data_IF_316934786481
#
_entry.id   IF_316934786481
#
_cell.length_a   1.000
_cell.length_b   1.000
_cell.length_c   1.000
_cell.angle_alpha   90.00
_cell.angle_beta   90.00
_cell.angle_gamma   90.00
#
_symmetry.space_group_name_H-M   'P 1'
#
loop_
_entity.id
_entity.type
_entity.pdbx_description
1 polymer ?
#
# COMPACT_ATOMS: atom_id res chain seq x y z
N UNK A 1 11.30 5.81 -16.26
CA UNK A 1 9.86 6.63 -15.49
C UNK A 1 9.84 5.58 -14.28
N UNK A 2 9.40 5.79 -13.65
CA UNK A 2 9.74 4.64 -12.18
C UNK A 2 8.19 4.22 -12.07
N UNK A 3 7.74 3.33 -12.75
CA UNK A 3 6.34 2.49 -11.94
C UNK A 3 6.43 2.23 -10.67
N UNK A 4 5.45 3.41 -10.31
CA UNK A 4 4.94 2.84 -8.92
C UNK A 4 4.82 1.69 -8.67
N UNK A 5 5.11 1.11 -7.15
CA UNK A 5 4.83 -0.14 -6.64
C UNK A 5 4.03 -0.08 -6.03
N UNK A 6 3.12 -1.28 -5.32
CA UNK A 6 2.37 -1.12 -4.02
C UNK A 6 3.42 -0.79 -3.07
N UNK A 7 4.40 -1.47 -2.94
CA UNK A 7 5.41 -1.05 -1.97
C UNK A 7 6.02 0.20 -1.72
N UNK A 8 5.94 1.27 -2.99
CA UNK A 8 6.16 2.77 -2.83
C UNK A 8 4.79 3.49 -2.53
N UNK A 9 3.85 2.79 -2.66
CA UNK A 9 2.17 3.79 -2.33
C UNK A 9 2.18 3.40 -1.01
N UNK A 10 2.29 2.62 -0.40
CA UNK A 10 1.96 2.15 1.38
C UNK A 10 2.89 3.15 1.71
N UNK A 11 4.65 3.35 1.77
CA UNK A 11 5.32 3.81 2.07
C UNK A 11 5.08 5.35 1.91
N UNK A 12 4.24 5.78 0.77
CA UNK A 12 4.75 7.22 0.82
C UNK A 12 3.01 7.74 1.33
N UNK A 13 1.83 6.95 1.29
CA UNK A 13 0.77 7.11 2.02
C UNK A 13 1.08 7.13 3.77
N UNK A 14 2.05 6.25 4.34
CA UNK A 14 2.37 5.85 5.80
C UNK A 14 2.64 7.14 6.19
N UNK A 15 3.71 7.62 5.46
CA UNK A 15 5.09 8.80 5.74
C UNK A 15 3.99 10.46 5.63
N UNK A 16 2.92 10.06 4.69
CA UNK A 16 2.45 11.52 4.40
C UNK A 16 1.18 11.54 5.63
N UNK A 17 0.51 10.50 6.57
CA UNK A 17 -0.33 10.27 7.52
C UNK A 17 0.47 10.83 8.88
N UNK A 18 1.87 10.47 8.20
CA UNK A 18 2.58 10.59 10.03
C UNK A 18 2.55 9.49 10.88
N UNK A 19 2.11 8.36 10.76
CA UNK A 19 2.14 7.14 11.21
C UNK A 19 3.49 5.92 11.08
N UNK A 20 3.51 5.41 12.14
CA UNK A 20 4.59 4.41 12.22
C UNK A 20 4.17 3.13 11.30
N UNK A 21 4.65 2.36 11.01
CA UNK A 21 4.54 0.94 10.90
C UNK A 21 3.87 -0.33 11.64
N UNK A 22 4.33 -0.17 12.86
CA UNK A 22 3.71 -0.93 13.96
C UNK A 22 2.00 -0.19 14.09
N UNK A 23 1.96 1.16 13.79
CA UNK A 23 1.13 1.79 13.66
C UNK A 23 -0.04 1.16 13.34
N UNK A 24 0.45 1.29 11.88
CA UNK A 24 -0.25 1.18 10.28
C UNK A 24 -0.37 -0.17 10.70
N UNK A 25 0.05 -1.14 11.12
CA UNK A 25 -0.22 -2.73 11.10
C UNK A 25 -1.40 -3.16 12.15
N UNK A 26 -1.00 -2.47 13.69
CA UNK A 26 -2.03 -2.59 14.87
C UNK A 26 -3.68 -1.97 14.27
N UNK A 27 -3.67 -1.04 13.14
CA UNK A 27 -4.83 -0.12 12.76
C UNK A 27 -5.30 -1.47 11.75
N UNK A 28 -4.57 -2.07 11.16
CA UNK A 28 -5.31 -3.12 9.79
C UNK A 28 -5.26 -4.58 10.79
N UNK A 29 -5.11 -4.25 11.17
CA UNK A 29 -4.77 -6.02 11.91
C UNK A 29 -3.79 -6.92 11.61
N UNK A 30 -3.04 -6.23 11.15
CA UNK A 30 -1.59 -7.00 10.60
C UNK A 30 -0.64 -7.17 11.55
N UNK A 31 0.34 -7.88 11.47
CA UNK A 31 2.17 -8.10 11.98
C UNK A 31 2.77 -6.44 11.37
N UNK A 32 3.62 -6.11 12.32
CA UNK A 32 4.43 -4.96 11.49
C UNK A 32 5.56 -5.65 10.73
N UNK A 33 5.79 -6.68 10.78
CA UNK A 33 6.58 -7.62 10.19
C UNK A 33 6.12 -7.67 8.27
N UNK A 34 5.09 -7.78 8.70
CA UNK A 34 3.52 -7.73 7.33
C UNK A 34 3.63 -6.94 6.41
N UNK A 35 3.33 -5.74 7.22
CA UNK A 35 4.11 -3.84 6.46
C UNK A 35 5.04 -3.72 6.05
N UNK A 36 6.00 -4.57 6.61
CA UNK A 36 7.66 -4.19 6.34
C UNK A 36 8.06 -4.95 4.93
N UNK A 37 7.32 -6.41 5.02
CA UNK A 37 7.96 -6.69 3.79
C UNK A 37 7.20 -6.19 2.73
N UNK A 38 5.96 -5.58 2.73
CA UNK A 38 4.70 -5.20 1.94
C UNK A 38 5.76 -3.89 1.75
N UNK A 39 6.47 -2.93 2.62
CA UNK A 39 6.93 -1.77 1.90
C UNK A 39 8.15 -1.97 1.26
N UNK A 40 8.74 -2.95 1.86
CA UNK A 40 10.29 -3.19 0.87
C UNK A 40 9.87 -4.34 -0.16
N UNK A 41 8.82 -4.53 -0.91
CA UNK A 41 8.99 -5.05 -2.09
C UNK A 41 9.10 -6.87 -2.15
N UNK A 42 9.47 -7.19 -0.80
CA UNK A 42 9.16 -8.61 -0.58
C UNK A 42 7.90 -9.43 -0.94
N UNK A 43 7.19 -9.10 0.17
CA UNK A 43 5.67 -9.25 -0.29
C UNK A 43 5.01 -7.86 -1.44
N UNK A 44 4.32 -8.44 -2.09
CA UNK A 44 3.81 -7.62 -3.24
C UNK A 44 2.22 -7.92 -3.48
N UNK A 45 1.44 -8.37 -2.98
CA UNK A 45 0.12 -8.62 -2.62
C UNK A 45 0.07 -9.33 -1.31
N UNK A 46 -1.28 -8.79 -0.79
CA UNK A 46 -1.83 -8.99 0.54
C UNK A 46 -3.25 -9.15 0.50
N UNK A 47 -3.77 -9.95 1.10
CA UNK A 47 -5.28 -9.62 1.19
C UNK A 47 -6.02 -9.20 1.80
N UNK A 48 -5.06 -7.90 2.74
CA UNK A 48 -5.81 -6.95 3.49
C UNK A 48 -5.51 -5.11 2.70
N UNK A 49 -5.85 -5.57 1.49
CA UNK A 49 -5.53 -4.25 0.55
C UNK A 49 -6.74 -3.43 0.95
N UNK A 50 -8.10 -3.71 1.05
CA UNK A 50 -9.43 -2.92 1.66
C UNK A 50 -8.98 -2.20 3.06
N UNK A 51 -8.45 -2.64 4.00
CA UNK A 51 -8.28 -2.57 5.50
C UNK A 51 -7.29 -1.40 5.46
N UNK A 52 -6.00 -1.83 4.73
CA UNK A 52 -4.76 -0.67 4.56
C UNK A 52 -5.61 0.42 3.40
N UNK A 53 -6.38 0.55 2.80
CA UNK A 53 -7.11 1.23 1.74
C UNK A 53 -7.88 2.66 2.89
N UNK A 54 -7.67 1.97 3.93
CA UNK A 54 -9.02 2.44 4.81
C UNK A 54 -8.12 3.29 5.92
N UNK A 55 -6.71 2.67 6.34
CA UNK A 55 -5.97 3.33 6.69
C UNK A 55 -5.74 4.27 6.37
N UNK A 56 -5.14 3.71 5.07
CA UNK A 56 -4.07 5.05 4.15
C UNK A 56 -5.00 5.90 4.17
N UNK A 57 -6.05 6.04 4.07
CA UNK A 57 -7.12 6.86 3.54
C UNK A 57 -6.65 6.87 1.63
N UNK A 58 -6.71 5.80 1.39
CA UNK A 58 -7.00 6.09 0.09
C UNK A 58 -7.96 5.16 -0.39
N UNK A 59 -7.65 4.96 -2.11
CA UNK A 59 -8.66 4.18 -2.91
C UNK A 59 -7.92 2.93 -3.03
N UNK A 60 -8.82 1.41 -3.10
CA UNK A 60 -8.03 0.46 -3.21
C UNK A 60 -7.29 -0.07 -4.07
N UNK A 61 -8.13 0.26 -5.15
CA UNK A 61 -7.62 -0.20 -6.67
C UNK A 61 -6.36 1.01 -7.34
N UNK A 62 -6.75 2.46 -6.36
CA UNK A 62 -5.01 3.16 -6.67
C UNK A 62 -4.07 2.40 -6.12
N UNK A 63 -4.07 1.42 -4.74
CA UNK A 63 -3.48 1.22 -3.84
C UNK A 63 -2.73 -0.37 -4.68
N UNK A 64 -3.81 -0.94 -4.78
CA UNK A 64 -2.79 -2.17 -5.59
C UNK A 64 -2.37 -2.03 -7.04
N UNK A 65 -3.14 -1.08 -7.85
CA UNK A 65 -2.73 -0.43 -9.29
C UNK A 65 -1.70 0.55 -9.55
N UNK A 66 -1.86 1.45 -8.76
CA UNK A 66 -1.79 2.81 -9.54
C UNK A 66 -2.31 3.46 -10.14
N UNK A 67 -2.06 4.74 -10.47
CA UNK A 67 -2.55 5.72 -11.71
C UNK A 67 -2.13 5.18 -12.67
N UNK A 68 -1.98 3.72 -13.10
CA UNK A 68 -1.63 3.43 -14.65
C UNK A 68 -3.13 2.52 -14.76
N UNK A 69 -4.21 3.77 -15.58
CA UNK A 69 -5.12 3.26 -16.16
C UNK A 69 -4.93 4.10 -17.21
N UNK A 70 -3.72 4.28 -17.90
CA UNK A 70 -3.15 3.73 -19.14
C UNK A 70 -3.40 2.71 -19.96
N UNK A 71 -4.26 2.74 -20.95
CA UNK A 71 -4.64 2.31 -22.28
C UNK A 71 -4.08 0.81 -22.50
N UNK A 72 -4.75 -0.22 -21.73
CA UNK A 72 -5.45 -1.22 -22.58
C UNK A 72 -6.44 -1.24 -23.15
N UNK A 73 -6.45 -0.40 -24.09
CA UNK A 73 -7.27 -0.22 -25.09
C UNK A 73 -6.43 -0.31 -26.98
N UNK A 74 -5.92 -1.56 -27.23
CA UNK A 74 -6.65 -1.70 -28.75
C UNK A 74 -5.73 -3.42 -28.74
#
# INVERSE_FOLDING_TARGET
>A
MTSSTLASRIKERRKALGITQTSLAESVGMRQQSIQYLESGRATRTSFILELAKVLKCDPDWLLNGENLEHQKA
#
